data_IF_976447087741
#
_entry.id   IF_976447087741
#
_cell.length_a   1.000
_cell.length_b   1.000
_cell.length_c   1.000
_cell.angle_alpha   90.00
_cell.angle_beta   90.00
_cell.angle_gamma   90.00
#
_symmetry.space_group_name_H-M   'P 1'
#
loop_
_entity.id
_entity.type
_entity.pdbx_description
1 polymer ?
#
# COMPACT_ATOMS: atom_id res chain seq x y z
N UNK A 1 -15.79 6.20 -5.77
CA UNK A 1 -15.06 6.58 -6.82
C UNK A 1 -13.31 6.36 -6.24
N UNK A 2 -12.89 6.98 -4.91
CA UNK A 2 -11.41 6.85 -4.91
C UNK A 2 -10.90 5.34 -5.29
N UNK A 3 -10.95 4.27 -4.58
CA UNK A 3 -11.15 2.99 -4.83
C UNK A 3 -11.32 2.69 -6.25
N UNK A 4 -11.69 3.11 -6.98
CA UNK A 4 -12.00 2.56 -8.31
C UNK A 4 -11.00 3.11 -9.15
N UNK A 5 -10.25 4.47 -9.18
CA UNK A 5 -9.57 5.11 -9.89
C UNK A 5 -7.81 4.54 -9.46
N UNK A 6 -7.89 4.29 -8.10
CA UNK A 6 -6.46 3.44 -7.52
C UNK A 6 -6.62 2.01 -7.99
N UNK A 7 -7.84 0.89 -8.21
CA UNK A 7 -7.48 -0.07 -8.42
C UNK A 7 -7.47 0.22 -10.13
N UNK A 8 -7.99 0.99 -11.17
CA UNK A 8 -7.90 0.36 -11.90
C UNK A 8 -6.20 1.40 -12.73
N UNK A 9 -6.20 2.11 -12.18
CA UNK A 9 -4.48 2.47 -12.62
C UNK A 9 -3.53 1.56 -12.28
N UNK A 10 -3.51 0.60 -10.82
CA UNK A 10 -2.68 -0.49 -10.81
C UNK A 10 -2.91 -1.31 -11.79
N UNK A 11 -4.06 -1.76 -12.03
CA UNK A 11 -4.55 -2.67 -13.48
C UNK A 11 -3.49 -2.51 -14.39
N UNK A 12 -3.16 -0.78 -14.87
CA UNK A 12 -2.57 -0.66 -16.20
C UNK A 12 -1.11 -0.78 -16.02
N UNK A 13 -0.13 -0.44 -14.62
CA UNK A 13 0.53 -0.51 -14.21
C UNK A 13 1.32 -1.51 -13.62
N UNK A 14 0.97 -2.85 -13.16
CA UNK A 14 1.17 -3.97 -12.75
C UNK A 14 0.57 -4.90 -12.66
N UNK A 15 0.84 -5.45 -14.49
CA UNK A 15 0.19 -6.61 -14.83
C UNK A 15 0.26 -7.81 -13.98
N UNK A 16 1.40 -7.94 -13.60
CA UNK A 16 1.92 -8.94 -12.58
C UNK A 16 1.20 -9.04 -11.34
N UNK A 17 0.80 -8.00 -10.70
CA UNK A 17 -0.39 -8.11 -9.89
C UNK A 17 0.42 -8.00 -8.37
N UNK A 18 1.57 -7.31 -8.52
CA UNK A 18 2.55 -7.51 -6.86
C UNK A 18 2.14 -6.38 -6.23
N UNK A 19 1.35 -5.32 -6.95
CA UNK A 19 0.87 -3.81 -6.03
C UNK A 19 -0.83 -4.04 -5.42
N UNK A 20 -1.38 -3.61 -4.25
CA UNK A 20 -2.27 -3.37 -3.86
C UNK A 20 -2.53 -2.00 -3.79
N UNK A 21 -4.09 -1.93 -4.43
CA UNK A 21 -4.62 -0.41 -4.26
C UNK A 21 -5.26 0.13 -3.16
N UNK A 22 -5.03 1.36 -2.94
CA UNK A 22 -5.67 1.62 -1.94
C UNK A 22 -6.74 2.15 -1.92
N UNK A 23 -8.19 1.74 -1.05
CA UNK A 23 -9.44 1.83 -1.19
C UNK A 23 -10.18 2.99 -0.63
N UNK A 24 -9.26 3.46 0.58
CA UNK A 24 -9.68 5.07 1.07
C UNK A 24 -8.57 6.13 1.26
N UNK A 25 -8.79 7.15 0.62
CA UNK A 25 -7.93 8.30 0.73
C UNK A 25 -7.49 8.53 2.46
N UNK A 26 -7.96 8.51 3.27
CA UNK A 26 -7.69 8.45 4.57
C UNK A 26 -6.52 7.06 5.27
N UNK A 27 -6.24 5.97 4.61
CA UNK A 27 -5.58 5.35 4.78
C UNK A 27 -4.25 5.78 4.00
N UNK A 28 -4.68 6.82 2.79
CA UNK A 28 -2.95 6.45 1.82
C UNK A 28 -1.64 7.24 3.00
N UNK A 29 -2.40 8.18 3.75
CA UNK A 29 -1.39 8.63 4.80
C UNK A 29 -0.82 7.65 5.41
N UNK A 30 -1.15 6.66 5.88
CA UNK A 30 -0.54 5.67 7.06
C UNK A 30 -0.38 4.57 6.52
N UNK A 31 -0.04 4.56 5.06
CA UNK A 31 0.43 3.40 4.06
C UNK A 31 2.42 3.92 3.64
N UNK A 32 3.06 4.25 4.50
CA UNK A 32 4.64 4.81 4.27
C UNK A 32 5.24 3.17 4.15
N UNK A 33 6.62 3.96 3.96
CA UNK A 33 7.69 2.61 4.03
C UNK A 33 8.14 1.78 5.51
N UNK A 34 7.86 0.85 5.81
CA UNK A 34 7.99 0.05 6.96
C UNK A 34 6.54 0.15 7.63
N UNK A 35 5.46 0.65 7.22
CA UNK A 35 4.38 0.89 7.67
C UNK A 35 3.65 -0.48 8.04
N UNK A 36 3.39 -1.04 8.95
CA UNK A 36 2.68 -2.79 9.16
C UNK A 36 0.77 -2.06 9.48
N UNK A 37 0.77 -3.23 8.42
CA UNK A 37 -0.88 -3.74 8.66
C UNK A 37 -1.35 -4.94 9.10
N UNK A 38 -2.48 -4.54 8.67
CA UNK A 38 -3.10 -6.37 9.43
C UNK A 38 -4.12 -6.80 8.26
N UNK A 39 -3.67 -7.83 8.06
CA UNK A 39 -4.16 -8.65 6.99
C UNK A 39 -5.82 -8.96 7.69
N UNK A 40 -6.72 -8.77 6.88
CA UNK A 40 -8.37 -9.65 7.25
C UNK A 40 -8.41 -10.52 6.37
N UNK A 41 -8.32 -11.55 7.12
CA UNK A 41 -9.04 -13.21 6.02
C UNK A 41 -10.56 -12.97 5.50
N UNK A 42 -10.13 -13.53 4.34
CA UNK A 42 -11.12 -13.72 3.43
C UNK A 42 -12.55 -14.45 3.96
N UNK A 43 -13.51 -14.14 4.06
CA UNK A 43 -15.02 -14.77 4.08
C UNK A 43 -15.12 -15.57 3.12
N UNK A 44 -14.47 -15.38 1.75
CA UNK A 44 -14.72 -15.84 0.28
C UNK A 44 -13.47 -16.31 0.00
N UNK A 45 -12.51 -17.17 -0.63
CA UNK A 45 -11.83 -17.49 -1.36
C UNK A 45 -11.21 -16.14 -2.93
N UNK A 46 -12.54 -16.11 -3.11
CA UNK A 46 -12.17 -15.40 -4.21
C UNK A 46 -12.59 -13.83 -4.03
N UNK A 47 -12.47 -13.28 -2.79
CA UNK A 47 -12.43 -12.19 -2.57
C UNK A 47 -11.21 -11.71 -2.40
N UNK A 48 -10.56 -10.31 -2.69
CA UNK A 48 -9.01 -10.57 -2.46
C UNK A 48 -8.86 -9.90 -1.18
N UNK A 49 -8.12 -10.29 -0.19
CA UNK A 49 -7.29 -9.54 0.96
C UNK A 49 -7.29 -8.33 1.08
N UNK A 50 -8.13 -7.84 2.75
CA UNK A 50 -7.95 -6.32 2.83
C UNK A 50 -6.85 -6.00 4.07
N UNK A 51 -6.53 -5.39 3.36
CA UNK A 51 -5.03 -4.99 4.13
C UNK A 51 -5.57 -3.53 5.02
N UNK A 52 -5.74 -3.26 6.41
CA UNK A 52 -5.83 -2.19 7.43
C UNK A 52 -4.84 -1.76 7.72
N UNK A 53 -4.25 -0.27 7.44
CA UNK A 53 -3.13 0.46 8.10
C UNK A 53 -3.38 0.59 9.64
N UNK A 54 -1.90 0.33 10.44
CA UNK A 54 -2.02 0.65 12.08
C UNK A 54 -1.16 2.09 11.93
N UNK A 55 -1.45 2.12 13.15
CA UNK A 55 -0.79 4.12 13.66
C UNK A 55 0.32 3.92 14.45
N UNK A 56 1.14 2.18 13.34
CA UNK A 56 3.09 2.30 13.60
C UNK A 56 3.48 1.66 12.79
N UNK A 57 5.02 1.79 12.55
CA UNK A 57 5.82 1.14 11.62
C UNK A 57 6.37 -0.06 12.42
N UNK A 58 7.25 -0.47 11.62
CA UNK A 58 7.87 -1.74 12.15
C UNK A 58 9.47 -1.09 13.64
N UNK A 59 9.80 0.36 13.09
CA UNK A 59 10.65 0.53 14.05
C UNK A 59 10.18 0.72 15.51
N UNK A 60 8.69 1.07 15.72
CA UNK A 60 8.01 1.86 17.01
C UNK A 60 8.01 0.40 17.46
N UNK A 61 7.62 -1.08 17.05
CA UNK A 61 8.25 -2.56 17.59
C UNK A 61 9.17 -3.17 18.08
N UNK A 62 10.57 -2.29 17.69
CA UNK A 62 11.30 -3.05 17.97
C UNK A 62 12.36 -2.28 18.94
N UNK A 63 12.81 -3.27 19.68
CA UNK A 63 13.62 -3.18 21.31
C UNK A 63 14.93 -3.35 20.90
N UNK A 64 15.77 -2.36 21.68
CA UNK A 64 17.18 -1.98 21.91
C UNK A 64 17.31 -0.53 20.85
N UNK A 65 18.85 -0.64 20.64
CA UNK A 65 18.94 1.14 20.41
C UNK A 65 19.63 1.17 19.18
N UNK A 66 19.39 0.33 18.03
CA UNK A 66 19.25 0.49 16.81
C UNK A 66 18.40 0.62 15.62
N UNK A 67 18.20 2.49 15.36
CA UNK A 67 17.49 2.63 14.84
C UNK A 67 17.18 2.22 13.48
N UNK A 68 15.95 1.65 12.68
CA UNK A 68 15.88 1.16 11.44
C UNK A 68 15.62 2.50 10.52
N UNK A 69 16.88 2.53 9.39
CA UNK A 69 16.68 3.78 8.48
C UNK A 69 16.68 3.22 7.07
N UNK A 70 16.01 2.85 6.51
CA UNK A 70 15.54 2.06 5.33
C UNK A 70 16.39 3.53 4.09
N UNK A 71 17.02 2.93 3.30
CA UNK A 71 17.18 3.55 2.13
C UNK A 71 15.77 3.92 1.28
N UNK A 72 15.30 5.11 0.84
CA UNK A 72 14.07 5.26 0.22
C UNK A 72 14.50 5.71 -1.07
N UNK A 73 14.68 5.43 -2.30
CA UNK A 73 15.10 6.34 -2.93
C UNK A 73 13.49 6.31 -4.20
N UNK A 74 13.04 7.03 -4.40
CA UNK A 74 11.91 8.07 -5.54
C UNK A 74 12.49 7.46 -6.92
N UNK A 75 12.06 6.54 -7.60
CA UNK A 75 11.98 6.28 -9.22
C UNK A 75 10.41 7.31 -9.47
N UNK A 76 11.03 8.00 -10.87
CA UNK A 76 9.93 8.38 -11.45
C UNK A 76 9.00 7.40 -12.04
N UNK A 77 8.32 6.72 -11.15
CA UNK A 77 7.22 5.55 -12.12
C UNK A 77 6.85 5.61 -13.43
N UNK A 78 6.24 6.18 -13.50
CA UNK A 78 5.14 6.56 -14.90
C UNK A 78 5.14 7.44 -15.42
N UNK A 79 5.09 8.34 -16.76
CA UNK A 79 4.66 9.50 -16.85
C UNK A 79 2.84 9.49 -17.33
N UNK A 80 2.36 9.07 -16.29
CA UNK A 80 0.81 8.80 -16.18
C UNK A 80 -0.17 10.26 -17.40
N UNK A 81 -0.17 9.67 -18.88
CA UNK A 81 -1.52 10.50 -19.42
C UNK A 81 -2.94 9.48 -18.99
N UNK A 82 -3.57 10.26 -17.82
CA UNK A 82 -5.16 10.64 -18.28
C UNK A 82 -5.81 10.34 -19.34
N UNK A 83 -6.20 9.10 -19.52
CA UNK A 83 -7.24 8.93 -20.77
C UNK A 83 -8.71 8.84 -20.35
N UNK A 84 -9.53 10.12 -20.28
CA UNK A 84 -10.60 10.02 -20.06
C UNK A 84 -12.04 9.74 -20.64
#
# INVERSE_FOLDING_TARGET
MFSKATANFIRQIDPEGSLIHVSRVNDSKKLVPMALVVKRNRIWFWKRPKYQPTDFTLSDLLQGDKVLDPDVSEAEFLTYRGTF
#
